data_IF_903831200437
#
_entry.id   IF_903831200437
#
_cell.length_a   1.000
_cell.length_b   1.000
_cell.length_c   1.000
_cell.angle_alpha   90.00
_cell.angle_beta   90.00
_cell.angle_gamma   90.00
#
_symmetry.space_group_name_H-M   'P 1'
#
loop_
_entity.id
_entity.type
_entity.pdbx_description
1 polymer ?
#
# COMPACT_ATOMS: atom_id res chain seq x y z
N UNK A 1 14.22 -24.45 -16.71
CA UNK A 1 15.06 -23.03 -16.36
C UNK A 1 15.06 -22.26 -15.46
N UNK A 2 15.80 -21.90 -14.47
CA UNK A 2 14.88 -21.36 -13.87
C UNK A 2 15.09 -19.72 -13.47
N UNK A 3 13.78 -19.44 -12.97
CA UNK A 3 13.43 -17.78 -13.32
C UNK A 3 13.71 -17.08 -11.70
N UNK A 4 14.59 -17.35 -11.18
CA UNK A 4 14.67 -16.23 -9.92
C UNK A 4 16.55 -15.97 -9.78
N UNK A 5 17.45 -15.24 -10.94
CA UNK A 5 18.16 -14.62 -10.03
C UNK A 5 18.65 -13.63 -9.76
N UNK A 6 17.97 -13.21 -8.38
CA UNK A 6 18.04 -11.68 -7.87
C UNK A 6 16.64 -11.82 -7.02
N UNK A 7 17.50 -11.64 -5.14
CA UNK A 7 16.42 -11.70 -4.25
C UNK A 7 15.54 -11.15 -4.22
N UNK A 8 14.63 -10.72 -4.14
CA UNK A 8 13.28 -9.42 -3.70
C UNK A 8 13.54 -8.97 -2.90
N UNK A 9 13.51 -7.62 -3.15
CA UNK A 9 14.05 -6.56 -2.03
C UNK A 9 12.86 -5.92 -1.43
N UNK A 10 12.77 -5.90 -0.21
CA UNK A 10 11.65 -5.40 0.68
C UNK A 10 12.21 -3.63 0.01
N UNK A 11 10.52 -3.06 -0.91
CA UNK A 11 10.47 -1.87 -0.60
C UNK A 11 9.83 -0.94 0.37
N UNK A 12 9.14 -1.34 1.13
CA UNK A 12 8.89 -0.46 2.45
C UNK A 12 8.67 -2.14 3.59
N UNK A 13 8.82 -1.22 4.75
CA UNK A 13 9.02 -2.17 5.72
C UNK A 13 9.91 -1.73 6.87
N UNK A 14 10.42 -1.91 8.25
CA UNK A 14 11.31 -1.47 8.64
C UNK A 14 11.41 -2.08 10.08
N UNK A 15 12.49 -2.72 10.87
CA UNK A 15 12.75 -3.82 12.03
C UNK A 15 12.13 -2.58 12.96
N UNK A 16 11.95 -1.70 13.04
CA UNK A 16 11.63 -1.00 14.34
C UNK A 16 9.91 -0.38 13.99
N UNK A 17 9.65 -0.42 12.98
CA UNK A 17 7.88 -0.32 12.73
C UNK A 17 7.28 -1.67 12.73
N UNK A 18 7.24 -2.28 13.47
CA UNK A 18 6.37 -3.42 13.69
C UNK A 18 4.81 -3.15 13.36
N UNK A 19 4.81 -4.36 13.22
CA UNK A 19 3.13 -4.74 12.96
C UNK A 19 2.26 -5.14 14.22
N UNK A 20 1.72 -4.19 14.73
CA UNK A 20 0.44 -4.64 16.49
C UNK A 20 -0.41 -5.16 16.27
N UNK A 21 -0.65 -6.62 16.50
CA UNK A 21 -1.56 -7.25 16.25
C UNK A 21 -2.28 -7.95 17.56
N UNK A 22 -2.61 -6.79 18.55
CA UNK A 22 -3.22 -6.78 19.62
C UNK A 22 -2.09 -6.26 20.82
N UNK A 23 -1.62 -6.53 22.27
CA UNK A 23 -0.87 -5.86 23.17
C UNK A 23 0.64 -6.19 23.39
N UNK A 24 0.72 -7.79 22.75
CA UNK A 24 2.15 -8.56 22.86
C UNK A 24 2.04 -9.34 21.88
N UNK A 25 1.45 -9.34 20.76
CA UNK A 25 1.68 -9.84 19.34
C UNK A 25 1.95 -8.94 18.51
N UNK A 26 3.55 -9.20 18.24
CA UNK A 26 4.47 -7.89 17.61
C UNK A 26 5.34 -8.63 16.25
N UNK A 27 4.85 -8.20 14.88
CA UNK A 27 5.91 -8.80 14.15
C UNK A 27 6.02 -7.91 13.03
N UNK A 28 7.43 -8.02 12.07
CA UNK A 28 7.73 -7.12 11.41
C UNK A 28 7.17 -7.78 10.25
N UNK A 29 6.86 -6.50 9.33
CA UNK A 29 6.08 -6.88 8.08
C UNK A 29 6.85 -6.04 6.83
N UNK A 30 6.61 -5.98 5.65
CA UNK A 30 7.31 -5.54 4.81
C UNK A 30 6.62 -5.85 3.30
N UNK A 31 6.52 -4.63 2.10
CA UNK A 31 5.97 -4.96 0.84
C UNK A 31 7.13 -4.96 -0.15
N UNK A 32 7.69 -6.28 -1.07
CA UNK A 32 8.55 -6.17 -2.16
C UNK A 32 8.36 -5.38 -2.78
N UNK A 33 9.60 -5.72 -4.37
CA UNK A 33 9.52 -4.30 -5.29
C UNK A 33 8.24 -5.17 -5.70
N UNK A 34 8.28 -6.63 -6.03
CA UNK A 34 6.99 -7.27 -6.32
C UNK A 34 5.47 -7.08 -6.11
N UNK A 35 5.00 -6.28 -5.05
CA UNK A 35 4.70 -6.18 -4.44
C UNK A 35 3.77 -7.02 -3.64
N UNK A 36 4.54 -8.05 -3.00
CA UNK A 36 4.30 -8.99 -1.87
C UNK A 36 3.92 -8.79 -0.65
N UNK A 37 3.20 -9.04 0.03
CA UNK A 37 3.38 -9.09 1.69
C UNK A 37 3.91 -9.94 2.30
N UNK A 38 5.16 -9.44 3.14
CA UNK A 38 6.00 -10.46 3.63
C UNK A 38 6.18 -10.21 5.24
N UNK A 39 6.26 -11.45 6.09
CA UNK A 39 5.63 -11.37 7.50
C UNK A 39 6.79 -12.16 7.72
N UNK A 40 8.41 -11.18 8.66
CA UNK A 40 9.76 -11.65 8.72
C UNK A 40 9.66 -13.19 9.68
N UNK A 41 10.18 -13.98 9.41
CA UNK A 41 10.38 -15.06 10.03
C UNK A 41 10.69 -15.30 11.22
N UNK A 42 11.71 -14.64 11.95
CA UNK A 42 12.09 -14.75 13.41
C UNK A 42 11.18 -13.78 14.15
N UNK A 43 10.56 -12.73 13.46
CA UNK A 43 9.60 -11.98 14.60
C UNK A 43 8.35 -12.63 14.44
N UNK A 44 8.02 -13.42 13.53
CA UNK A 44 7.16 -14.49 13.45
C UNK A 44 7.43 -15.77 14.49
N UNK A 45 8.54 -16.42 14.55
CA UNK A 45 8.95 -16.96 15.52
C UNK A 45 8.79 -16.72 16.97
N UNK A 46 9.17 -15.38 17.03
CA UNK A 46 8.78 -14.91 18.85
C UNK A 46 7.74 -14.11 19.08
N UNK A 47 6.78 -14.14 18.02
CA UNK A 47 5.27 -13.65 18.53
C UNK A 47 4.31 -14.99 19.30
N UNK A 48 4.79 -15.86 18.16
CA UNK A 48 4.65 -17.18 18.67
C UNK A 48 4.59 -18.55 19.79
N UNK A 49 5.85 -18.02 20.27
CA UNK A 49 7.28 -18.32 20.79
C UNK A 49 7.32 -19.70 21.30
N UNK A 50 7.67 -19.58 19.33
CA UNK A 50 8.57 -20.61 19.12
C UNK A 50 10.41 -20.97 19.76
N UNK A 51 10.57 -22.06 19.56
CA UNK A 51 11.79 -22.49 19.88
C UNK A 51 12.52 -22.58 18.51
N UNK A 52 11.99 -23.53 17.22
CA UNK A 52 12.06 -23.74 16.35
C UNK A 52 12.07 -22.64 15.10
N UNK A 53 12.34 -22.90 14.09
CA UNK A 53 11.49 -22.08 12.89
C UNK A 53 10.27 -22.93 12.32
N UNK A 54 9.36 -21.28 11.88
CA UNK A 54 8.08 -21.63 11.64
C UNK A 54 7.50 -22.56 10.92
N UNK A 55 8.30 -23.02 9.66
CA UNK A 55 8.36 -23.90 9.11
C UNK A 55 8.28 -25.08 9.81
N UNK A 56 9.65 -25.82 10.48
CA UNK A 56 9.88 -27.39 11.07
C UNK A 56 8.78 -27.32 12.31
N UNK A 57 8.30 -26.18 12.75
CA UNK A 57 7.21 -26.32 13.54
C UNK A 57 6.02 -27.27 12.95
N UNK A 58 5.74 -26.69 11.12
CA UNK A 58 4.71 -27.46 11.35
C UNK A 58 4.49 -29.05 11.31
N UNK A 59 6.06 -30.08 11.47
CA UNK A 59 6.38 -31.33 10.89
C UNK A 59 5.89 -31.93 12.22
N UNK A 60 5.69 -31.10 13.46
CA UNK A 60 5.00 -31.34 14.46
C UNK A 60 3.98 -31.65 14.50
N UNK A 61 3.07 -30.25 13.80
CA UNK A 61 1.57 -30.33 13.56
C UNK A 61 1.34 -31.10 12.82
N UNK A 62 1.85 -31.79 11.71
CA UNK A 62 1.95 -32.53 10.56
C UNK A 62 1.42 -34.40 11.40
N UNK A 63 2.39 -34.01 12.52
CA UNK A 63 2.37 -35.76 13.16
C UNK A 63 0.73 -35.74 14.21
N UNK A 64 0.46 -34.95 14.38
CA UNK A 64 -0.63 -34.60 14.95
C UNK A 64 -2.00 -34.66 14.62
N UNK A 65 -2.37 -34.11 13.10
CA UNK A 65 -3.08 -33.86 12.28
C UNK A 65 -2.59 -33.80 10.72
N UNK A 66 -2.73 -34.65 9.66
CA UNK A 66 -2.14 -34.86 8.15
C UNK A 66 -2.42 -33.48 8.09
N UNK A 67 -1.58 -32.65 7.17
CA UNK A 67 -1.51 -31.43 6.64
C UNK A 67 -1.86 -31.48 5.01
N UNK A 68 -2.25 -30.78 4.13
CA UNK A 68 -1.84 -31.04 2.88
C UNK A 68 -0.61 -30.99 2.47
N UNK A 69 0.13 -31.57 1.19
CA UNK A 69 1.15 -31.45 0.88
C UNK A 69 1.80 -29.86 0.55
N UNK A 70 0.88 -29.77 0.01
CA UNK A 70 1.38 -28.44 -0.89
C UNK A 70 1.48 -27.10 0.44
N UNK A 71 0.70 -27.22 1.36
CA UNK A 71 0.80 -26.56 2.61
C UNK A 71 2.43 -26.65 2.74
N UNK A 72 2.76 -27.98 3.15
CA UNK A 72 3.99 -28.12 3.85
C UNK A 72 4.89 -27.64 3.09
N UNK A 73 5.24 -28.04 1.79
CA UNK A 73 5.64 -27.86 0.66
C UNK A 73 6.51 -26.22 0.46
N UNK A 74 5.47 -25.37 0.87
CA UNK A 74 4.86 -23.79 1.03
C UNK A 74 5.78 -23.48 2.20
N UNK A 75 5.23 -24.28 3.21
CA UNK A 75 5.57 -23.34 4.71
C UNK A 75 7.30 -23.94 4.87
N UNK A 76 7.99 -24.81 4.35
CA UNK A 76 9.29 -25.35 4.51
C UNK A 76 9.54 -24.69 3.50
N UNK A 77 9.74 -23.18 2.79
CA UNK A 77 10.27 -22.89 1.93
C UNK A 77 9.88 -21.52 1.83
N UNK A 78 10.59 -20.83 2.73
CA UNK A 78 10.23 -19.51 3.17
C UNK A 78 10.99 -18.71 1.77
N UNK A 79 10.25 -17.16 2.00
CA UNK A 79 10.77 -16.31 1.23
C UNK A 79 11.77 -15.51 1.28
N UNK A 80 12.83 -15.43 0.34
CA UNK A 80 14.46 -14.80 0.65
C UNK A 80 14.37 -13.56 0.32
N UNK A 81 14.60 -12.53 1.04
CA UNK A 81 14.58 -11.06 0.69
C UNK A 81 15.40 -10.49 1.49
N UNK A 82 15.88 -9.07 0.76
CA UNK A 82 16.72 -8.18 1.19
C UNK A 82 16.03 -6.83 1.78
N UNK A 83 16.10 -6.67 2.83
CA UNK A 83 16.50 -5.14 3.17
C UNK A 83 17.68 -4.20 3.52
N UNK A 84 17.05 -3.21 2.30
CA UNK A 84 18.64 -2.32 2.39
C UNK A 84 18.09 -1.65 3.73
N UNK A 85 19.51 -1.16 4.36
CA UNK A 85 19.19 -0.41 5.71
C UNK A 85 20.12 0.62 5.72
N UNK A 86 20.63 1.70 6.25
CA UNK A 86 20.94 2.78 6.56
C UNK A 86 23.04 2.00 7.44
N UNK A 87 22.36 1.02 7.72
CA UNK A 87 23.59 0.02 7.96
C UNK A 87 24.36 -1.11 6.84
N UNK A 88 23.84 -1.65 5.68
CA UNK A 88 23.68 -2.51 4.76
C UNK A 88 23.05 -2.75 4.72
N UNK A 89 22.77 -3.75 3.72
CA UNK A 89 21.74 -4.83 3.05
C UNK A 89 22.24 -6.24 4.08
N UNK A 90 20.45 -6.30 4.99
CA UNK A 90 20.76 -7.51 5.10
C UNK A 90 19.73 -8.42 4.29
N UNK A 91 19.96 -9.72 4.25
CA UNK A 91 18.94 -11.23 3.90
C UNK A 91 18.55 -11.49 4.91
N UNK A 92 17.08 -11.44 4.68
CA UNK A 92 15.75 -12.35 6.09
C UNK A 92 15.21 -13.56 4.85
N UNK A 93 14.58 -14.14 6.19
CA UNK A 93 13.63 -15.17 5.53
C UNK A 93 12.13 -14.62 5.80
N UNK A 94 11.12 -15.11 4.92
CA UNK A 94 9.49 -14.12 5.65
C UNK A 94 8.74 -15.28 4.92
N UNK A 95 7.12 -15.16 5.40
CA UNK A 95 6.05 -15.94 4.92
C UNK A 95 5.05 -15.13 4.31
N UNK A 96 4.20 -14.95 3.43
CA UNK A 96 2.92 -14.29 3.03
C UNK A 96 1.84 -14.77 4.26
N UNK A 97 1.00 -13.49 4.60
CA UNK A 97 0.35 -13.11 5.36
C UNK A 97 -0.87 -14.41 5.46
N UNK A 98 -1.14 -15.07 4.54
CA UNK A 98 -1.97 -15.92 4.08
C UNK A 98 -1.38 -17.37 4.28
N UNK A 99 -0.47 -17.54 4.22
CA UNK A 99 0.32 -18.93 4.36
C UNK A 99 -0.04 -19.27 6.08
N UNK A 100 0.77 -17.99 7.04
CA UNK A 100 0.30 -18.15 8.19
C UNK A 100 -1.01 -18.05 8.77
N UNK A 101 -1.82 -17.58 8.00
CA UNK A 101 -3.65 -17.51 8.68
C UNK A 101 -3.78 -19.19 8.35
N UNK A 102 -3.36 -19.74 7.08
CA UNK A 102 -3.62 -21.45 6.98
C UNK A 102 -3.28 -21.93 8.05
N UNK A 103 -1.95 -21.64 8.13
CA UNK A 103 -1.12 -22.42 9.69
C UNK A 103 -1.87 -22.07 10.82
N UNK A 104 -2.10 -21.00 11.21
CA UNK A 104 -3.10 -20.38 12.39
C UNK A 104 -4.10 -21.69 12.56
N UNK A 105 -4.87 -21.78 11.77
CA UNK A 105 -6.59 -22.58 11.29
C UNK A 105 -5.73 -23.39 11.62
N UNK A 106 -4.75 -24.66 11.21
CA UNK A 106 -4.60 -25.80 11.40
C UNK A 106 -4.14 -25.61 13.00
N UNK A 107 -3.05 -24.99 13.47
CA UNK A 107 -2.88 -25.34 15.15
C UNK A 107 -4.40 -24.82 15.50
N UNK A 108 -4.96 -23.71 15.30
CA UNK A 108 -6.50 -23.88 16.07
C UNK A 108 -6.97 -25.06 16.22
N UNK A 109 -7.34 -25.73 14.64
CA UNK A 109 -7.90 -27.16 14.85
C UNK A 109 -7.19 -28.22 15.26
N UNK A 110 -6.13 -28.27 15.98
CA UNK A 110 -5.56 -29.49 16.76
C UNK A 110 -6.06 -29.09 18.00
N UNK A 111 -5.84 -27.91 18.94
CA UNK A 111 -6.13 -27.29 19.99
C UNK A 111 -7.77 -28.04 19.84
N UNK A 112 -8.46 -27.73 19.16
CA UNK A 112 -10.02 -27.89 19.47
C UNK A 112 -10.27 -29.23 19.31
N UNK A 113 -9.75 -30.10 19.04
CA UNK A 113 -9.36 -31.90 18.78
C UNK A 113 -8.73 -32.24 20.23
N UNK A 114 -8.30 -31.63 20.82
CA UNK A 114 -7.35 -32.32 21.93
C UNK A 114 -6.06 -32.87 21.81
N UNK A 115 -5.80 -32.36 20.47
CA UNK A 115 -4.28 -33.31 19.97
C UNK A 115 -3.24 -32.43 20.62
N UNK A 116 -3.17 -31.19 21.02
CA UNK A 116 -2.17 -30.28 21.92
C UNK A 116 -1.88 -30.63 22.96
N UNK A 117 -0.56 -30.82 23.68
CA UNK A 117 -0.10 -31.13 24.56
C UNK A 117 -0.44 -29.83 25.53
N UNK A 118 -0.93 -30.10 26.95
CA UNK A 118 -0.36 -28.32 27.91
C UNK A 118 0.41 -27.29 27.52
N UNK A 119 1.55 -28.11 27.70
CA UNK A 119 2.40 -26.84 27.24
C UNK A 119 2.45 -26.05 25.80
N UNK A 120 1.69 -26.77 25.04
CA UNK A 120 1.32 -26.20 23.15
C UNK A 120 0.50 -25.34 23.31
N UNK A 121 -0.66 -25.77 24.08
CA UNK A 121 -1.94 -24.49 24.41
C UNK A 121 -1.38 -23.08 24.14
N UNK A 122 0.00 -22.10 24.13
CA UNK A 122 0.28 -20.84 24.51
C UNK A 122 0.48 -20.82 22.18
N UNK A 123 0.74 -21.70 21.75
CA UNK A 123 0.92 -21.70 20.18
C UNK A 123 -0.31 -21.83 19.72
N UNK A 124 -1.78 -22.25 20.16
CA UNK A 124 -2.94 -22.29 19.42
C UNK A 124 -3.22 -21.22 20.18
N UNK A 125 -3.12 -20.47 21.20
CA UNK A 125 -3.67 -19.00 21.72
C UNK A 125 -3.12 -17.77 20.45
N UNK A 126 -1.86 -17.73 20.10
CA UNK A 126 -1.22 -17.16 19.64
C UNK A 126 -1.42 -17.20 18.21
N UNK A 127 -1.68 -18.34 17.52
CA UNK A 127 -2.62 -18.52 16.07
C UNK A 127 -4.33 -17.74 16.24
N UNK A 128 -4.52 -17.92 17.43
CA UNK A 128 -6.18 -17.40 17.37
C UNK A 128 -5.88 -15.52 17.64
N UNK A 129 -5.02 -15.06 18.02
CA UNK A 129 -4.51 -13.94 17.89
C UNK A 129 -4.70 -13.46 16.57
N UNK A 130 -3.62 -14.09 15.79
CA UNK A 130 -3.37 -13.97 14.57
C UNK A 130 -4.56 -14.19 14.15
N UNK A 131 -5.57 -15.02 13.53
CA UNK A 131 -6.76 -15.19 13.21
C UNK A 131 -7.79 -14.35 13.32
N UNK A 132 -7.64 -13.58 14.81
CA UNK A 132 -8.54 -12.46 14.80
C UNK A 132 -8.23 -11.32 14.38
N UNK A 133 -6.90 -11.00 14.06
CA UNK A 133 -6.20 -9.57 13.68
C UNK A 133 -5.93 -9.64 12.09
N UNK A 134 -5.75 -11.27 11.71
CA UNK A 134 -5.73 -11.61 10.28
C UNK A 134 -6.53 -10.30 9.02
N UNK A 135 -7.79 -10.08 9.31
CA UNK A 135 -9.11 -9.51 8.73
C UNK A 135 -8.12 -8.39 8.28
N UNK A 136 -8.02 -7.47 7.05
CA UNK A 136 -7.37 -6.40 6.61
C UNK A 136 -5.90 -6.93 6.32
N UNK A 137 -4.85 -7.82 6.87
CA UNK A 137 -3.73 -7.71 7.50
C UNK A 137 -2.91 -6.81 5.82
N UNK A 138 -3.56 -7.12 4.73
CA UNK A 138 -2.49 -6.59 3.81
C UNK A 138 -2.65 -4.84 3.86
N UNK A 139 -4.01 -4.62 4.09
CA UNK A 139 -4.06 -3.27 4.53
C UNK A 139 -3.33 -2.47 5.90
N UNK A 140 -3.13 -3.24 6.76
CA UNK A 140 -2.77 -2.92 8.88
C UNK A 140 -1.09 -3.28 8.01
N UNK A 141 -0.68 -3.92 7.20
CA UNK A 141 0.51 -3.83 6.66
C UNK A 141 1.35 -2.56 5.60
N UNK A 142 0.28 -2.21 4.82
CA UNK A 142 0.34 -1.08 4.11
C UNK A 142 0.36 0.11 4.94
N UNK A 143 -0.16 0.35 6.28
CA UNK A 143 -0.29 1.45 7.05
C UNK A 143 0.83 1.51 7.81
N UNK A 144 1.69 0.01 8.29
CA UNK A 144 2.47 -0.03 9.24
C UNK A 144 4.12 0.23 8.70
N UNK A 145 4.62 -0.50 7.47
CA UNK A 145 5.43 -0.44 6.63
C UNK A 145 5.67 0.66 6.22
N UNK A 146 4.87 2.16 6.03
CA UNK A 146 4.93 3.30 5.66
C UNK A 146 4.68 3.91 4.21
N UNK A 147 3.76 2.32 3.70
CA UNK A 147 3.36 2.48 2.21
C UNK A 147 2.40 3.90 2.01
N UNK A 148 1.44 3.88 3.12
CA UNK A 148 0.03 5.02 2.60
C UNK A 148 1.00 6.35 2.99
N UNK A 149 2.35 6.64 3.81
CA UNK A 149 2.81 7.88 3.91
C UNK A 149 3.55 8.08 2.50
N UNK A 150 4.10 7.24 2.27
CA UNK A 150 4.87 7.30 0.50
C UNK A 150 4.04 7.52 -0.10
N UNK A 151 3.13 7.00 -0.62
CA UNK A 151 1.98 7.60 -1.81
C UNK A 151 1.15 8.77 -1.46
N UNK A 152 1.07 9.18 0.01
CA UNK A 152 0.83 10.61 0.32
C UNK A 152 1.42 11.65 0.04
N UNK A 153 2.87 11.43 0.27
CA UNK A 153 4.02 12.24 0.04
C UNK A 153 4.31 12.52 -1.28
N UNK A 154 3.86 11.39 -2.01
CA UNK A 154 3.77 11.81 -3.64
C UNK A 154 2.48 12.26 -4.42
N UNK A 155 1.46 11.79 -3.64
CA UNK A 155 0.07 13.00 -4.26
C UNK A 155 0.20 14.81 -3.94
N UNK A 156 1.03 14.92 -2.78
CA UNK A 156 1.14 16.16 -2.19
C UNK A 156 2.18 17.14 -3.11
N UNK A 157 3.66 16.01 -3.33
CA UNK A 157 4.18 16.63 -4.60
C UNK A 157 3.59 16.86 -5.79
N UNK A 158 2.70 16.04 -6.28
CA UNK A 158 2.42 15.87 -7.74
C UNK A 158 1.07 17.20 -7.79
N UNK A 159 0.21 17.45 -6.32
CA UNK A 159 -1.04 18.19 -6.60
C UNK A 159 -0.23 19.59 -5.89
N UNK A 160 1.13 20.08 -5.14
CA UNK A 160 2.01 21.14 -5.54
C UNK A 160 2.79 21.45 -6.85
N UNK A 161 2.75 20.24 -7.50
CA UNK A 161 3.64 21.45 -8.93
C UNK A 161 2.22 21.49 -9.92
N UNK A 162 0.92 20.67 -9.62
CA UNK A 162 0.15 21.12 -10.56
C UNK A 162 -0.49 22.52 -10.61
N UNK A 163 -0.59 23.19 -8.96
CA UNK A 163 -1.08 24.31 -8.35
C UNK A 163 0.02 25.57 -8.87
N UNK A 164 1.10 25.09 -9.17
CA UNK A 164 2.89 26.13 -8.96
C UNK A 164 2.39 26.07 -10.41
N UNK A 165 2.39 25.13 -11.55
CA UNK A 165 2.73 25.14 -12.90
C UNK A 165 1.22 25.85 -13.93
N UNK A 166 0.26 26.31 -13.40
CA UNK A 166 -1.04 26.40 -13.63
C UNK A 166 -1.50 27.88 -12.56
N UNK A 167 -1.39 27.88 -11.42
CA UNK A 167 -2.25 28.90 -10.72
C UNK A 167 -3.48 28.25 -10.65
N UNK A 168 -4.07 27.25 -10.73
CA UNK A 168 -5.64 26.73 -10.52
C UNK A 168 -5.56 25.89 -9.45
N UNK A 169 -6.49 26.56 -8.17
CA UNK A 169 -6.64 26.20 -7.05
C UNK A 169 -7.33 24.40 -7.03
N UNK A 170 -8.21 24.69 -8.25
CA UNK A 170 -8.80 23.24 -8.50
C UNK A 170 -8.04 22.36 -7.58
N UNK A 171 -6.74 22.27 -8.78
CA UNK A 171 -5.51 21.25 -8.41
C UNK A 171 -5.26 20.39 -6.91
N UNK A 172 -6.12 20.93 -5.93
CA UNK A 172 -5.40 20.74 -4.68
C UNK A 172 -6.29 19.62 -4.29
N UNK A 173 -7.94 19.39 -4.95
CA UNK A 173 -8.64 18.28 -4.85
C UNK A 173 -7.96 17.11 -5.05
N UNK A 174 -6.59 17.03 -6.32
CA UNK A 174 -5.47 15.15 -6.40
C UNK A 174 -5.65 15.06 -5.20
N UNK A 175 -5.98 15.40 -4.05
CA UNK A 175 -5.32 14.71 -2.64
C UNK A 175 -6.70 14.30 -2.41
N UNK A 176 -7.74 14.48 -2.83
CA UNK A 176 -8.89 13.69 -2.60
C UNK A 176 -9.69 12.15 -3.55
N UNK A 177 -8.48 12.03 -4.51
CA UNK A 177 -8.29 11.12 -4.84
C UNK A 177 -8.02 9.69 -4.34
N UNK A 178 -9.10 8.68 -4.80
CA UNK A 178 -8.91 7.71 -3.33
C UNK A 178 -8.13 6.82 -4.53
N UNK A 179 -7.38 5.96 -3.47
CA UNK A 179 -6.59 5.00 -4.10
C UNK A 179 -6.26 3.83 -5.21
N UNK A 180 -7.97 3.48 -4.82
CA UNK A 180 -8.78 2.88 -6.05
C UNK A 180 -8.92 3.11 -7.25
N UNK A 181 -9.40 4.83 -7.65
CA UNK A 181 -8.75 5.30 -9.00
C UNK A 181 -7.95 5.34 -9.57
N UNK A 182 -6.72 5.60 -8.73
CA UNK A 182 -5.31 5.76 -8.97
C UNK A 182 -4.73 4.17 -10.07
N UNK A 183 -5.55 2.98 -9.32
CA UNK A 183 -5.35 1.79 -9.24
C UNK A 183 -5.83 1.94 -10.44
N UNK A 184 -7.17 2.21 -10.81
CA UNK A 184 -8.02 1.98 -12.50
C UNK A 184 -7.19 2.60 -13.36
N UNK A 185 -7.38 4.24 -13.48
CA UNK A 185 -6.59 4.94 -14.04
C UNK A 185 -5.89 4.71 -14.50
N UNK A 186 -4.68 4.92 -13.85
CA UNK A 186 -3.51 4.68 -14.47
C UNK A 186 -2.89 3.80 -15.46
N UNK A 187 -3.17 2.39 -14.68
CA UNK A 187 -2.79 1.65 -16.22
C UNK A 187 -3.62 1.41 -17.06
N UNK A 188 -4.91 2.23 -17.30
CA UNK A 188 -5.64 2.50 -18.21
C UNK A 188 -5.14 3.37 -19.31
N UNK A 189 -3.92 4.07 -18.86
CA UNK A 189 -3.09 4.19 -20.09
C UNK A 189 -1.67 4.17 -19.77
N UNK A 190 -1.34 3.26 -19.57
CA UNK A 190 0.00 2.33 -19.13
C UNK A 190 0.51 3.10 -18.71
N UNK A 191 0.16 3.67 -17.30
CA UNK A 191 1.00 4.45 -16.38
C UNK A 191 1.41 3.93 -14.99
N UNK A 192 1.74 3.94 -13.90
CA UNK A 192 2.29 3.41 -12.79
C UNK A 192 2.34 5.06 -11.97
N UNK A 193 1.84 4.43 -10.59
CA UNK A 193 1.95 5.39 -9.71
C UNK A 193 3.25 6.62 -9.28
N UNK A 194 4.32 5.85 -9.65
CA UNK A 194 5.27 6.43 -9.74
C UNK A 194 5.28 7.40 -10.70
N UNK A 195 4.79 7.03 -11.83
CA UNK A 195 4.77 8.44 -12.83
C UNK A 195 4.10 9.55 -12.47
N UNK A 196 3.27 9.73 -11.36
CA UNK A 196 2.64 10.98 -10.58
C UNK A 196 4.61 11.61 -10.47
N UNK A 197 5.22 11.26 -10.33
CA UNK A 197 6.78 12.31 -10.37
C UNK A 197 7.28 12.52 -11.73
N UNK A 198 7.39 11.35 -11.94
CA UNK A 198 8.23 11.17 -13.68
C UNK A 198 7.95 11.50 -15.00
N UNK A 199 6.30 11.68 -14.97
CA UNK A 199 5.81 11.97 -16.08
C UNK A 199 4.63 13.20 -15.89
N UNK A 200 4.59 13.96 -14.27
CA UNK A 200 3.68 14.94 -14.15
C UNK A 200 2.25 15.54 -14.58
N UNK A 201 3.25 15.63 -15.95
CA UNK A 201 3.01 17.15 -16.66
C UNK A 201 0.90 15.99 -17.61
N UNK A 202 1.77 14.60 -17.82
CA UNK A 202 0.71 13.89 -18.90
C UNK A 202 -0.03 13.26 -18.19
N UNK A 203 0.04 12.91 -16.57
CA UNK A 203 -0.70 12.84 -16.17
C UNK A 203 -2.00 14.04 -15.47
N UNK A 204 -1.10 15.35 -15.54
CA UNK A 204 -2.21 15.89 -15.02
C UNK A 204 -3.22 16.58 -16.29
N UNK A 205 -2.99 16.49 -17.49
CA UNK A 205 -3.67 16.35 -18.67
C UNK A 205 -4.66 15.53 -18.56
N UNK A 206 -4.13 14.02 -18.39
CA UNK A 206 -5.44 13.25 -18.22
C UNK A 206 -6.01 13.77 -17.23
N UNK A 207 -5.84 14.35 -15.75
CA UNK A 207 -6.70 14.41 -14.89
C UNK A 207 -7.91 15.68 -15.29
N UNK A 208 -6.95 16.37 -15.65
CA UNK A 208 -7.51 17.66 -16.45
C UNK A 208 -9.01 17.20 -17.65
N UNK A 209 -8.63 16.69 -18.39
CA UNK A 209 -9.53 15.99 -19.35
C UNK A 209 -10.81 14.96 -18.51
N UNK A 210 -10.04 14.25 -17.70
CA UNK A 210 -11.10 13.35 -16.98
C UNK A 210 -12.18 13.72 -16.18
N UNK A 211 -11.44 14.69 -15.55
CA UNK A 211 -12.79 14.97 -14.79
C UNK A 211 -12.86 16.72 -14.28
N UNK A 212 -11.28 17.53 -14.31
CA UNK A 212 -12.10 18.56 -14.45
C UNK A 212 -12.91 19.40 -15.60
N UNK A 213 -12.88 19.39 -16.64
CA UNK A 213 -13.11 19.68 -17.80
C UNK A 213 -14.83 18.83 -18.14
N UNK A 214 -14.87 18.44 -17.17
CA UNK A 214 -16.09 17.37 -17.09
C UNK A 214 -17.00 17.65 -15.98
N UNK A 215 -16.48 18.23 -15.25
CA UNK A 215 -17.74 18.68 -13.62
C UNK A 215 -18.43 19.42 -14.08
N UNK A 216 -19.64 19.39 -13.88
CA UNK A 216 -20.85 20.80 -13.65
C UNK A 216 -20.10 22.05 -13.38
N UNK A 217 -20.36 23.34 -14.04
CA UNK A 217 -19.59 24.91 -13.88
C UNK A 217 -20.10 24.86 -12.00
N UNK A 218 -21.27 25.05 -11.62
CA UNK A 218 -21.04 25.34 -9.98
C UNK A 218 -20.45 24.24 -9.01
N UNK A 219 -19.92 22.81 -9.84
CA UNK A 219 -18.90 22.23 -8.78
C UNK A 219 -17.24 22.74 -9.02
N UNK A 220 -16.78 23.07 -10.62
CA UNK A 220 -15.66 23.69 -10.91
C UNK A 220 -15.76 24.81 -10.37
N UNK A 221 -16.28 25.85 -9.82
CA UNK A 221 -16.33 27.11 -9.44
C UNK A 221 -16.04 26.43 -7.62
N UNK A 222 -17.04 25.82 -6.87
CA UNK A 222 -16.54 25.32 -5.80
C UNK A 222 -15.28 24.90 -5.64
N UNK A 223 -14.57 23.97 -6.52
CA UNK A 223 -13.03 23.56 -6.35
C UNK A 223 -12.07 25.01 -6.33
N UNK A 224 -12.56 25.64 -7.36
CA UNK A 224 -11.42 26.49 -7.83
C UNK A 224 -11.29 27.75 -6.48
N UNK A 225 -12.56 28.22 -5.72
CA UNK A 225 -12.39 28.94 -4.48
C UNK A 225 -12.46 28.06 -2.89
N UNK A 226 -12.12 26.75 -3.18
CA UNK A 226 -12.44 26.37 -1.95
C UNK A 226 -11.47 25.14 -2.28
N UNK A 227 -10.90 24.77 -0.63
CA UNK A 227 -9.92 23.28 -0.03
C UNK A 227 -10.52 22.27 0.15
N UNK A 228 -9.88 21.50 0.01
CA UNK A 228 -10.51 20.13 0.73
C UNK A 228 -10.33 20.15 1.97
N UNK A 229 -11.52 19.52 3.01
CA UNK A 229 -11.29 19.24 3.93
C UNK A 229 -10.78 17.83 4.57
N UNK A 230 -9.50 18.35 5.48
CA UNK A 230 -8.94 17.32 5.90
C UNK A 230 -9.54 16.54 7.35
N UNK A 231 -9.52 15.50 7.28
CA UNK A 231 -10.21 14.03 8.59
C UNK A 231 -8.65 14.50 9.32
N UNK A 232 -8.14 14.69 10.01
CA UNK A 232 -7.03 14.33 11.30
C UNK A 232 -7.05 13.22 11.37
N UNK A 233 -6.15 12.28 12.00
CA UNK A 233 -6.20 11.16 12.23
C UNK A 233 -6.76 10.79 13.79
N UNK A 234 -7.11 9.71 13.68
CA UNK A 234 -7.42 9.39 15.06
C UNK A 234 -6.85 7.87 15.05
N UNK A 235 -6.59 7.33 16.53
CA UNK A 235 -6.27 6.20 16.57
C UNK A 235 -6.58 4.88 15.55
N UNK A 236 -5.57 4.41 14.78
CA UNK A 236 -5.78 3.62 13.23
C UNK A 236 -6.91 4.18 12.32
N UNK A 237 -6.91 5.69 12.37
CA UNK A 237 -7.33 5.94 11.01
C UNK A 237 -5.90 7.11 10.46
N UNK A 238 -6.01 6.99 9.08
CA UNK A 238 -4.91 7.64 8.56
C UNK A 238 -5.62 9.28 7.98
N UNK A 239 -5.03 10.00 8.14
CA UNK A 239 -5.19 11.40 7.49
C UNK A 239 -5.60 11.82 6.39
N UNK A 240 -6.88 12.10 5.99
CA UNK A 240 -7.30 11.86 4.68
C UNK A 240 -7.92 12.90 4.08
N UNK A 241 -7.61 13.51 3.16
CA UNK A 241 -8.66 14.92 2.21
C UNK A 241 -10.07 14.10 2.12
N UNK A 242 -10.73 14.73 2.04
CA UNK A 242 -12.29 14.47 1.76
C UNK A 242 -12.99 15.42 0.36
N UNK A 243 -13.22 14.55 -0.08
CA UNK A 243 -14.00 14.78 -1.81
C UNK A 243 -15.09 15.71 -1.51
N UNK A 244 -15.52 16.45 -2.18
CA UNK A 244 -17.05 16.96 -2.37
C UNK A 244 -18.01 15.73 -2.75
N UNK A 245 -19.48 15.45 -2.68
CA UNK A 245 -20.09 14.42 -3.02
C UNK A 245 -20.24 14.62 -4.36
N UNK A 246 -19.85 15.55 -5.45
CA UNK A 246 -20.12 15.46 -6.42
C UNK A 246 -18.58 14.75 -6.78
N UNK A 247 -17.73 15.36 -6.45
CA UNK A 247 -16.44 14.99 -6.78
C UNK A 247 -16.33 12.83 -6.90
N UNK A 248 -16.67 12.89 -5.70
CA UNK A 248 -16.91 11.46 -5.58
C UNK A 248 -17.77 11.08 -6.27
N UNK A 249 -19.02 11.04 -6.66
CA UNK A 249 -20.01 10.47 -7.62
C UNK A 249 -19.08 10.71 -9.31
N UNK A 250 -18.60 11.71 -9.50
CA UNK A 250 -17.70 11.48 -10.69
C UNK A 250 -17.01 10.52 -10.87
N UNK A 251 -15.97 10.51 -9.73
CA UNK A 251 -14.40 9.03 -9.64
C UNK A 251 -15.57 8.33 -9.96
N UNK A 252 -16.49 7.56 -9.44
CA UNK A 252 -17.59 6.34 -9.32
C UNK A 252 -17.93 5.99 -10.91
N UNK A 253 -18.27 7.04 -11.26
CA UNK A 253 -18.88 6.96 -12.68
C UNK A 253 -17.53 7.01 -13.89
N UNK A 254 -16.61 7.60 -13.47
CA UNK A 254 -14.99 7.35 -14.17
C UNK A 254 -14.93 5.66 -14.35
N UNK A 255 -14.79 5.42 -13.36
CA UNK A 255 -14.59 4.53 -12.52
C UNK A 255 -14.97 3.37 -13.69
N UNK A 256 -16.38 3.40 -13.31
CA UNK A 256 -17.40 2.30 -14.00
C UNK A 256 -17.47 2.50 -15.67
N UNK A 257 -17.32 3.50 -16.35
CA UNK A 257 -16.68 3.78 -17.83
C UNK A 257 -15.62 3.18 -18.08
N UNK A 258 -14.32 3.25 -17.48
CA UNK A 258 -13.48 2.36 -17.88
C UNK A 258 -13.26 0.88 -17.60
N UNK A 259 -14.39 0.29 -16.73
CA UNK A 259 -15.13 -1.15 -16.63
C UNK A 259 -15.52 -1.84 -17.80
N UNK A 260 -16.56 -0.74 -18.15
CA UNK A 260 -17.45 -0.85 -19.49
C UNK A 260 -16.50 -1.02 -20.47
N UNK A 261 -15.55 -0.40 -20.56
CA UNK A 261 -14.67 -0.27 -21.92
C UNK A 261 -13.82 -1.17 -21.58
N UNK A 262 -13.60 -2.09 -21.13
CA UNK A 262 -12.74 -3.65 -21.20
C UNK A 262 -11.44 -3.17 -21.51
N UNK A 263 -10.59 -2.03 -21.26
CA UNK A 263 -9.40 -1.89 -21.80
C UNK A 263 -9.17 -0.72 -23.00
N UNK A 264 -10.46 -0.91 -23.79
CA UNK A 264 -10.41 -0.01 -24.94
C UNK A 264 -10.58 1.29 -24.91
N UNK A 265 -9.60 2.63 -25.08
CA UNK A 265 -9.53 3.79 -25.01
C UNK A 265 -10.49 4.77 -25.83
N UNK A 266 -10.97 4.03 -27.09
CA UNK A 266 -11.79 4.51 -27.72
C UNK A 266 -13.03 4.53 -27.58
N UNK A 267 -13.60 3.22 -27.03
CA UNK A 267 -14.91 3.17 -26.14
C UNK A 267 -15.08 3.39 -25.09
N UNK A 268 -14.14 3.52 -24.30
CA UNK A 268 -14.46 4.75 -22.92
C UNK A 268 -14.31 6.12 -23.22
N UNK A 269 -13.66 6.57 -24.05
CA UNK A 269 -13.97 8.18 -24.41
C UNK A 269 -15.42 8.42 -25.29
N UNK A 270 -16.06 7.34 -26.19
CA UNK A 270 -17.12 7.37 -26.63
C UNK A 270 -18.28 7.40 -25.63
N UNK A 271 -17.84 6.45 -24.49
CA UNK A 271 -18.81 6.83 -23.53
C UNK A 271 -18.53 7.90 -22.39
N UNK A 272 -17.19 8.25 -22.34
CA UNK A 272 -17.45 9.55 -21.52
C UNK A 272 -18.04 10.58 -21.99
N UNK A 273 -17.86 11.20 -23.59
CA UNK A 273 -18.43 11.86 -24.11
C UNK A 273 -19.99 12.16 -24.01
N UNK A 274 -20.49 10.99 -23.81
CA UNK A 274 -21.68 10.74 -23.92
C UNK A 274 -22.27 10.72 -22.40
N UNK A 275 -21.84 10.48 -21.61
CA UNK A 275 -22.37 10.43 -20.21
C UNK A 275 -21.84 11.92 -19.18
N UNK A 276 -20.64 12.49 -19.48
CA UNK A 276 -20.06 13.48 -18.97
C UNK A 276 -19.45 14.41 -19.91
N UNK A 277 -20.18 15.13 -21.24
CA UNK A 277 -19.48 15.75 -22.15
C UNK A 277 -18.96 17.10 -21.24
N UNK A 278 -17.40 16.92 -22.13
CA UNK A 278 -16.86 18.32 -22.06
C UNK A 278 -16.90 19.55 -22.22
N UNK A 279 -17.28 20.14 -21.29
CA UNK A 279 -17.21 21.76 -21.03
C UNK A 279 -15.80 22.58 -21.95
N UNK A 280 -15.39 22.72 -23.30
CA UNK A 280 -14.50 23.15 -23.46
C UNK A 280 -13.74 24.63 -23.47
N UNK A 281 -13.68 25.30 -22.04
CA UNK A 281 -13.40 26.65 -21.72
C UNK A 281 -12.43 26.54 -21.46
N UNK A 282 -10.74 25.93 -21.20
CA UNK A 282 -9.57 26.24 -21.10
C UNK A 282 -8.61 25.13 -21.71
N UNK A 283 -8.10 25.47 -22.80
CA UNK A 283 -6.79 25.22 -22.59
C UNK A 283 -5.91 25.11 -21.44
N UNK A 284 -6.06 24.13 -20.33
CA UNK A 284 -4.81 24.50 -19.46
C UNK A 284 -2.97 24.79 -19.78
N UNK A 285 -2.72 26.29 -20.01
CA UNK A 285 -1.19 26.14 -20.31
C UNK A 285 -0.18 25.72 -19.48
N UNK A 286 0.08 24.67 -19.50
CA UNK A 286 1.53 24.45 -18.29
C UNK A 286 2.72 25.16 -18.71
N UNK A 287 2.63 26.24 -17.67
CA UNK A 287 4.36 26.59 -17.67
C UNK A 287 5.21 26.11 -17.62
N UNK A 288 6.34 25.93 -18.69
CA UNK A 288 7.12 24.75 -19.05
C UNK A 288 8.43 25.23 -17.82
N UNK A 289 9.02 24.38 -17.58
CA UNK A 289 10.97 24.55 -17.38
C UNK A 289 11.37 24.47 -16.05
N UNK A 290 10.59 23.97 -14.80
CA UNK A 290 12.02 23.40 -13.97
C UNK A 290 10.98 21.97 -13.96
N UNK A 291 12.43 21.25 -14.46
CA UNK A 291 12.40 20.13 -13.93
C UNK A 291 12.08 20.13 -12.39
N UNK A 292 11.01 18.84 -12.29
CA UNK A 292 11.21 19.13 -10.82
C UNK A 292 12.79 18.50 -10.10
N UNK A 293 13.33 19.74 -9.56
CA UNK A 293 14.55 19.46 -9.30
C UNK A 293 14.13 18.46 -7.85
N UNK A 294 14.55 16.83 -7.90
CA UNK A 294 14.19 15.57 -7.66
C UNK A 294 12.88 14.91 -8.79
N UNK A 295 13.46 14.71 -10.06
CA UNK A 295 13.40 13.55 -10.67
C UNK A 295 14.17 12.38 -9.84
N UNK A 296 13.34 11.63 -8.93
CA UNK A 296 14.06 10.85 -8.04
C UNK A 296 14.91 9.71 -9.00
N UNK A 297 15.97 9.56 -9.25
CA UNK A 297 16.59 8.58 -9.47
C UNK A 297 16.73 7.48 -8.33
N UNK A 298 16.86 6.42 -8.34
CA UNK A 298 16.82 5.08 -7.65
C UNK A 298 17.58 5.53 -6.12
N UNK A 299 18.91 5.97 -6.78
CA UNK A 299 19.66 6.82 -5.40
C UNK A 299 19.05 7.57 -4.65
N UNK A 300 17.96 8.52 -4.64
CA UNK A 300 17.62 9.82 -3.81
C UNK A 300 16.69 8.86 -3.53
N UNK A 301 15.59 7.45 -4.22
CA UNK A 301 14.83 7.23 -3.47
C UNK A 301 15.38 6.79 -2.16
N UNK A 302 16.47 5.86 -2.35
CA UNK A 302 17.55 5.40 -1.32
C UNK A 302 17.57 6.31 -0.38
N UNK A 303 18.03 7.35 -0.57
CA UNK A 303 18.26 8.62 0.15
C UNK A 303 16.91 9.52 0.96
N UNK A 304 15.89 9.66 0.48
CA UNK A 304 14.25 9.67 0.79
C UNK A 304 14.03 8.70 1.71
N UNK A 305 14.39 7.11 1.72
CA UNK A 305 14.38 6.21 2.69
C UNK A 305 14.99 6.53 3.77
N UNK A 306 15.84 6.70 3.70
CA UNK A 306 17.43 7.63 4.89
C UNK A 306 16.96 8.24 5.19
N UNK A 307 16.44 9.27 4.69
CA UNK A 307 15.87 10.71 5.76
C UNK A 307 14.72 10.67 6.26
N UNK A 308 14.02 9.86 5.88
CA UNK A 308 12.92 9.20 6.79
C UNK A 308 12.95 8.65 7.79
N UNK A 309 14.68 7.56 7.93
CA UNK A 309 15.05 7.04 9.13
C UNK A 309 15.65 8.01 9.56
N UNK A 310 16.20 8.48 9.67
CA UNK A 310 16.63 9.87 10.78
C UNK A 310 15.87 10.67 11.46
N UNK A 311 14.55 10.90 10.59
CA UNK A 311 13.68 11.38 11.31
C UNK A 311 12.81 10.82 12.30
N UNK A 312 12.99 9.02 12.29
CA UNK A 312 11.85 8.49 13.09
C UNK A 312 13.09 8.31 14.08
N UNK A 313 14.31 7.65 14.01
CA UNK A 313 15.43 7.41 14.99
C UNK A 313 15.88 9.12 15.82
N UNK A 314 15.20 10.17 15.40
CA UNK A 314 15.91 11.37 16.35
C UNK A 314 14.85 11.77 17.01
N UNK A 315 12.98 11.20 17.10
CA UNK A 315 12.30 11.61 18.56
C UNK A 315 12.54 11.01 19.58
N UNK A 316 12.79 12.35 20.49
CA UNK A 316 13.18 12.07 21.85
C UNK A 316 11.86 11.36 22.53
N UNK A 317 11.89 10.11 23.13
CA UNK A 317 10.92 10.11 23.95
C UNK A 317 11.08 10.78 24.98
N UNK A 318 9.63 11.86 25.14
CA UNK A 318 9.10 12.53 26.48
C UNK A 318 8.76 11.17 27.06
N UNK A 319 9.64 10.70 28.07
CA UNK A 319 8.51 10.19 29.59
C UNK A 319 7.98 11.03 30.38
N UNK A 320 6.42 10.29 30.17
CA UNK A 320 5.61 10.61 31.25
C UNK A 320 5.71 9.47 31.54
#
# INVERSE_FOLDING_TARGET
>A
MAKYDQPSIAAFGAPNQKLKLGSRFEVEAYILIDRSYIIEQNSLQAAFNLTEDFGSFFDHINSLTALPIEFLEEIKSPHAFEITSASGNSSKLGYSPQLITEGSTYIKKCNQLGLLFQSEIKYARAAEIWLRSSEEIDEKIRFYSGFHRYRQNIKERFTAFCVESTGNAQYNYILTIPDQFWSVILPFYGLEFENLTTKPIAIAEILQHIIFDRLLENALQLLKNTKPKMKYRRKEEIEKYLPTPELQNHFAIITSLINAAKGSQTIFNQLLENTLPGTSTGITTWQHDTKPENSLSSARLNNLNQQLKIAVETQPIKKS
#
